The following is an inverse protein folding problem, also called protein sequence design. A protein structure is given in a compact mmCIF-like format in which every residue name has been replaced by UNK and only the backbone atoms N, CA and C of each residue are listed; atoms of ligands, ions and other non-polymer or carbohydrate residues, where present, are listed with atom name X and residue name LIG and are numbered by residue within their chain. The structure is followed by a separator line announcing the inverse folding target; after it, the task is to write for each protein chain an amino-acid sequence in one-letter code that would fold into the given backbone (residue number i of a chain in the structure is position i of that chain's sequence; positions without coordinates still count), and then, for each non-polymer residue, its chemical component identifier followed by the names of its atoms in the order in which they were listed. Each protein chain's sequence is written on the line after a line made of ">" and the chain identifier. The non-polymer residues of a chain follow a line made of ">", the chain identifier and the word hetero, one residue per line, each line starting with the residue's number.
data_IF_500797667725
#
_entry.id   IF_500797667725
#
_cell.length_a   1.000
_cell.length_b   1.000
_cell.length_c   1.000
_cell.angle_alpha   90.00
_cell.angle_beta   90.00
_cell.angle_gamma   90.00
#
_symmetry.space_group_name_H-M   'P 1'
#
loop_
_entity.id
_entity.type
_entity.pdbx_description
1 polymer ?
#
# COMPACT_ATOMS: atom_id res chain seq x y z
N UNK A 1 -0.25 26.71 21.10
CA UNK A 1 0.65 27.13 20.07
C UNK A 1 1.63 25.94 20.52
N UNK A 2 1.73 25.08 19.53
CA UNK A 2 3.20 24.16 19.77
C UNK A 2 4.29 24.92 18.41
N UNK A 3 4.92 25.70 18.12
CA UNK A 3 6.21 25.23 17.32
C UNK A 3 6.92 24.49 16.95
N UNK A 4 6.84 24.27 16.10
CA UNK A 4 7.57 23.19 15.09
C UNK A 4 8.75 23.93 14.12
N UNK A 5 10.03 23.55 14.51
CA UNK A 5 10.90 24.26 13.43
C UNK A 5 10.67 23.45 12.45
N UNK A 6 10.93 23.43 11.18
CA UNK A 6 11.53 22.11 10.11
C UNK A 6 12.42 23.35 9.29
N UNK A 7 13.87 22.13 8.33
CA UNK A 7 14.55 22.71 7.91
C UNK A 7 15.13 21.89 7.07
N UNK A 8 15.59 21.90 6.37
CA UNK A 8 16.39 21.24 5.30
C UNK A 8 17.46 21.44 4.96
N UNK A 9 18.74 20.47 5.08
CA UNK A 9 20.11 20.71 4.03
C UNK A 9 20.35 19.50 3.22
N UNK A 10 21.12 20.01 2.09
CA UNK A 10 21.32 19.06 1.04
C UNK A 10 23.05 19.38 0.24
N UNK A 11 23.34 18.67 -0.12
CA UNK A 11 24.47 18.57 -0.74
C UNK A 11 24.88 18.06 -1.46
N UNK A 12 25.58 18.70 -2.93
CA UNK A 12 25.14 17.78 -4.43
C UNK A 12 26.88 18.06 -4.58
N UNK A 13 27.31 16.56 -5.20
CA UNK A 13 28.88 16.43 -5.56
C UNK A 13 28.40 16.20 -7.17
N UNK A 14 29.04 17.20 -8.29
CA UNK A 14 29.06 16.97 -9.52
C UNK A 14 30.18 16.43 -10.08
N UNK A 15 30.37 15.40 -9.73
CA UNK A 15 31.26 14.48 -10.24
C UNK A 15 32.17 14.46 -11.20
N UNK A 16 31.28 14.54 -12.49
CA UNK A 16 31.70 14.76 -13.61
C UNK A 16 32.86 16.27 -13.94
N UNK A 17 32.69 16.98 -13.68
CA UNK A 17 33.64 18.32 -13.21
C UNK A 17 35.02 18.14 -12.45
N UNK A 18 35.16 17.01 -11.96
CA UNK A 18 36.30 16.47 -11.45
C UNK A 18 37.75 15.92 -12.83
N UNK A 19 38.82 16.16 -12.47
CA UNK A 19 39.86 16.01 -12.87
C UNK A 19 39.87 14.53 -13.45
N UNK A 20 39.57 13.58 -12.58
CA UNK A 20 39.41 12.17 -12.74
C UNK A 20 38.45 11.97 -13.88
N UNK A 21 37.45 12.39 -13.89
CA UNK A 21 35.66 12.27 -14.53
C UNK A 21 35.44 13.21 -15.59
N UNK A 22 36.40 14.35 -15.52
CA UNK A 22 35.89 14.98 -16.90
C UNK A 22 36.66 15.06 -18.55
N UNK A 23 37.66 13.89 -18.57
CA UNK A 23 38.10 13.90 -19.47
C UNK A 23 37.56 12.13 -20.05
N UNK A 24 36.42 11.81 -19.42
CA UNK A 24 35.50 10.54 -20.00
C UNK A 24 35.11 11.27 -21.22
N UNK A 25 34.90 10.62 -22.23
CA UNK A 25 34.36 10.85 -23.65
C UNK A 25 32.46 10.45 -23.11
N UNK A 26 32.33 9.32 -22.78
CA UNK A 26 31.12 9.21 -22.62
C UNK A 26 30.02 9.43 -21.67
N UNK A 27 30.74 10.32 -20.87
CA UNK A 27 30.16 10.78 -19.18
C UNK A 27 29.83 12.13 -19.48
N UNK A 28 28.98 12.28 -19.77
CA UNK A 28 28.21 13.92 -20.09
C UNK A 28 27.46 14.56 -18.68
N UNK A 29 27.07 13.75 -17.64
CA UNK A 29 26.89 14.29 -16.21
C UNK A 29 26.68 13.15 -15.11
N UNK A 30 27.43 13.12 -14.27
CA UNK A 30 27.59 12.21 -12.90
C UNK A 30 27.49 13.22 -11.97
N UNK A 31 26.00 13.12 -10.71
CA UNK A 31 26.19 13.88 -9.82
C UNK A 31 25.30 12.69 -8.59
N UNK A 32 26.18 12.99 -7.24
CA UNK A 32 26.13 12.86 -6.28
C UNK A 32 25.13 13.74 -5.09
N UNK A 33 24.10 13.47 -4.47
CA UNK A 33 22.70 14.02 -3.60
C UNK A 33 23.17 13.52 -2.53
N UNK A 34 22.63 14.15 -1.66
CA UNK A 34 22.36 14.05 -0.25
C UNK A 34 21.75 15.08 0.68
N UNK A 35 20.07 14.82 0.67
CA UNK A 35 19.54 15.42 1.49
C UNK A 35 19.27 14.94 2.83
N UNK A 36 18.67 15.63 4.04
CA UNK A 36 18.19 15.12 5.09
C UNK A 36 17.64 17.13 5.48
N UNK A 37 16.32 16.04 6.14
CA UNK A 37 15.48 17.86 6.45
C UNK A 37 14.46 16.78 7.79
N UNK A 38 13.71 17.86 8.11
CA UNK A 38 12.70 17.87 8.76
C UNK A 38 11.62 18.43 8.28
N UNK A 39 10.44 17.77 7.98
CA UNK A 39 9.01 18.20 7.49
C UNK A 39 7.95 17.76 7.80
N UNK A 40 7.32 18.83 8.65
CA UNK A 40 5.84 18.64 9.75
C UNK A 40 4.48 18.12 8.53
N UNK A 41 3.51 17.90 9.11
CA UNK A 41 2.33 18.13 8.30
C UNK A 41 1.36 17.89 9.26
N UNK A 42 0.07 18.79 9.11
CA UNK A 42 -0.73 18.54 10.30
C UNK A 42 -2.02 17.67 9.50
N UNK A 43 -2.58 16.56 9.96
CA UNK A 43 -3.00 15.88 8.94
C UNK A 43 -4.56 16.10 9.72
N UNK A 44 -4.99 17.19 10.32
CA UNK A 44 -6.08 16.76 10.84
C UNK A 44 -6.88 18.50 11.12
N UNK A 45 -8.30 18.70 11.03
CA UNK A 45 -8.62 19.49 10.76
C UNK A 45 -8.92 20.92 12.51
N UNK A 46 -8.42 21.65 12.19
CA UNK A 46 -8.39 22.72 13.55
C UNK A 46 -9.14 22.75 14.67
N UNK A 47 -10.47 21.53 14.64
CA UNK A 47 -11.44 21.44 15.86
C UNK A 47 -11.01 20.41 16.51
N UNK A 48 -10.39 19.29 15.82
CA UNK A 48 -10.20 17.69 16.23
C UNK A 48 -9.18 17.83 17.81
N UNK A 49 -9.11 18.83 18.36
CA UNK A 49 -8.54 18.94 20.09
C UNK A 49 -9.45 19.06 20.57
N UNK A 50 -10.64 19.59 19.95
CA UNK A 50 -11.84 19.95 20.92
C UNK A 50 -13.25 19.15 20.57
N UNK A 51 -13.75 18.69 21.55
CA UNK A 51 -15.30 18.15 21.34
C UNK A 51 -16.46 18.68 20.45
N UNK A 52 -16.68 18.31 19.49
CA UNK A 52 -18.02 19.26 18.65
C UNK A 52 -19.45 18.16 19.35
N UNK A 53 -20.24 19.14 19.65
CA UNK A 53 -21.52 18.67 19.90
C UNK A 53 -22.39 19.52 18.45
N UNK A 54 -23.44 18.62 18.13
CA UNK A 54 -24.28 18.94 17.27
C UNK A 54 -25.59 18.87 17.88
N UNK A 55 -26.47 20.11 17.98
CA UNK A 55 -27.74 19.91 18.61
C UNK A 55 -28.92 19.20 17.80
N UNK A 56 -29.50 18.10 17.98
CA UNK A 56 -30.21 17.28 17.57
C UNK A 56 -32.19 17.97 18.20
N UNK A 57 -32.54 18.31 16.77
CA UNK A 57 -34.02 18.68 16.96
C UNK A 57 -34.88 17.44 17.66
N UNK A 58 -34.36 16.55 17.05
CA UNK A 58 -35.15 15.30 17.47
C UNK A 58 -35.05 14.75 19.11
N UNK A 59 -34.01 15.12 19.78
CA UNK A 59 -33.92 14.87 20.88
C UNK A 59 -33.52 16.00 22.24
N UNK A 60 -35.41 16.23 22.62
CA UNK A 60 -35.51 16.60 23.17
C UNK A 60 -35.51 16.46 24.95
N UNK A 61 -35.13 17.23 25.07
CA UNK A 61 -35.18 17.04 26.84
C UNK A 61 -35.79 17.84 27.89
N UNK A 62 -36.34 17.74 28.47
CA UNK A 62 -37.27 18.32 29.46
C UNK A 62 -37.51 19.86 29.25
N UNK A 63 -36.34 20.16 28.94
CA UNK A 63 -35.87 21.78 29.15
C UNK A 63 -35.16 22.48 27.80
N UNK A 64 -34.91 21.49 26.83
CA UNK A 64 -34.31 22.72 25.42
C UNK A 64 -34.17 21.08 24.42
N UNK A 65 -33.61 21.51 23.53
CA UNK A 65 -32.92 20.72 22.69
C UNK A 65 -31.53 20.13 23.39
N UNK A 66 -31.41 18.68 22.94
CA UNK A 66 -30.83 17.92 23.12
C UNK A 66 -29.14 17.81 22.59
N UNK A 67 -28.12 17.94 22.83
CA UNK A 67 -26.97 17.79 22.24
C UNK A 67 -26.05 16.73 22.20
N UNK A 68 -25.39 16.10 21.22
CA UNK A 68 -24.75 14.29 20.99
C UNK A 68 -23.07 15.20 20.40
N UNK A 69 -22.31 14.17 21.24
CA UNK A 69 -21.02 15.11 20.09
C UNK A 69 -21.06 13.84 19.23
N UNK A 70 -20.17 14.91 18.19
CA UNK A 70 -20.04 14.54 17.00
C UNK A 70 -18.52 13.65 16.36
N UNK A 71 -17.55 14.67 17.61
CA UNK A 71 -16.19 14.64 17.49
C UNK A 71 -15.58 14.16 18.87
N UNK A 72 -15.13 13.38 19.36
CA UNK A 72 -14.35 13.26 20.49
C UNK A 72 -12.91 14.54 19.80
N UNK A 73 -12.50 15.28 21.22
CA UNK A 73 -11.27 16.51 20.72
C UNK A 73 -10.71 15.83 21.90
N UNK A 74 -9.03 15.30 20.95
CA UNK A 74 -8.04 15.22 21.75
C UNK A 74 -6.68 16.39 22.25
N UNK A 75 -6.98 16.47 23.39
CA UNK A 75 -6.05 18.10 23.22
C UNK A 75 -4.36 17.86 23.77
N UNK A 76 -3.88 16.33 23.76
CA UNK A 76 -3.02 15.79 23.86
C UNK A 76 -2.37 15.80 22.30
N UNK A 77 -3.23 16.42 20.98
CA UNK A 77 -2.39 15.41 19.65
C UNK A 77 -1.13 16.74 19.59
N UNK A 78 0.11 15.75 19.02
CA UNK A 78 0.32 16.29 18.49
C UNK A 78 0.98 16.83 16.80
N UNK A 79 1.66 17.30 16.17
CA UNK A 79 2.14 17.41 14.74
C UNK A 79 2.60 16.31 14.46
N UNK A 80 2.70 16.11 13.41
CA UNK A 80 3.40 14.56 12.49
C UNK A 80 4.59 15.42 12.56
N UNK A 81 6.03 15.06 12.36
CA UNK A 81 7.50 15.03 12.19
C UNK A 81 7.61 14.06 11.33
N UNK A 82 8.29 14.84 10.29
CA UNK A 82 8.90 13.45 9.02
C UNK A 82 10.36 14.22 9.46
N UNK A 83 11.18 12.92 9.80
CA UNK A 83 12.39 13.29 9.17
C UNK A 83 12.67 12.67 7.84
N UNK A 84 13.62 13.44 6.62
CA UNK A 84 13.98 12.62 5.25
C UNK A 84 15.32 12.39 5.17
N UNK A 85 15.84 11.49 4.84
CA UNK A 85 17.41 11.27 4.45
C UNK A 85 16.84 10.82 3.10
N UNK A 86 17.91 11.10 2.05
CA UNK A 86 17.81 10.69 0.95
C UNK A 86 18.87 10.83 0.13
N UNK A 87 19.79 9.74 -0.81
CA UNK A 87 20.29 9.58 -1.01
C UNK A 87 20.43 9.43 -2.60
N UNK A 88 21.25 10.13 -3.54
CA UNK A 88 20.57 9.88 -5.17
C UNK A 88 21.82 10.11 -6.11
N UNK A 89 21.81 9.39 -6.90
CA UNK A 89 22.75 9.66 -8.13
C UNK A 89 22.12 9.67 -8.98
N UNK A 90 22.31 10.64 -10.14
CA UNK A 90 22.30 10.98 -11.65
C UNK A 90 23.18 11.35 -12.46
N UNK A 91 22.77 10.09 -13.40
CA UNK A 91 24.10 10.27 -14.72
C UNK A 91 23.31 10.72 -16.08
N UNK A 92 24.11 11.44 -16.97
CA UNK A 92 23.76 11.45 -18.50
C UNK A 92 25.27 10.80 -19.51
N UNK A 93 24.94 10.03 -20.36
CA UNK A 93 26.06 9.40 -20.46
C UNK A 93 25.58 9.46 -22.59
N UNK A 94 26.83 9.39 -22.77
CA UNK A 94 26.69 8.96 -24.51
C UNK A 94 25.81 9.73 -25.35
N UNK A 95 26.11 11.31 -24.93
CA UNK A 95 25.69 12.77 -25.62
C UNK A 95 23.54 12.80 -24.67
N UNK A 96 23.93 12.36 -24.30
CA UNK A 96 22.52 12.23 -23.00
C UNK A 96 21.74 11.35 -23.98
N UNK A 97 21.74 10.13 -23.99
CA UNK A 97 21.16 9.16 -25.06
C UNK A 97 20.96 8.30 -23.97
N UNK A 98 21.72 8.18 -22.88
CA UNK A 98 21.21 6.98 -21.61
C UNK A 98 20.95 8.09 -20.16
N UNK A 99 20.00 8.27 -19.60
CA UNK A 99 19.99 9.08 -18.38
C UNK A 99 19.72 7.89 -17.85
N UNK A 100 20.33 7.78 -16.53
CA UNK A 100 19.79 7.43 -15.25
C UNK A 100 19.42 8.18 -13.34
N UNK A 101 18.95 7.70 -13.04
CA UNK A 101 18.49 8.49 -11.54
C UNK A 101 18.12 7.04 -10.83
N UNK A 102 18.78 7.07 -9.54
CA UNK A 102 18.68 6.27 -8.90
C UNK A 102 18.64 7.28 -7.38
N UNK A 103 17.46 6.93 -6.60
CA UNK A 103 17.47 7.55 -5.15
C UNK A 103 17.27 6.59 -4.06
N UNK A 104 17.82 6.69 -3.04
CA UNK A 104 17.55 5.74 -1.87
C UNK A 104 17.32 6.56 -0.87
N UNK A 105 16.26 5.85 0.21
CA UNK A 105 15.67 7.09 1.33
C UNK A 105 15.61 5.89 2.41
N UNK A 106 15.35 6.45 3.08
CA UNK A 106 15.03 6.42 4.72
C UNK A 106 14.58 7.61 5.55
N UNK A 107 13.18 7.52 5.72
CA UNK A 107 12.33 8.59 6.35
C UNK A 107 11.61 7.74 7.99
N UNK A 108 11.51 9.15 8.61
CA UNK A 108 11.20 8.53 9.90
C UNK A 108 9.86 9.36 9.93
N UNK A 109 8.49 9.25 10.52
CA UNK A 109 7.23 9.86 10.77
C UNK A 109 7.44 9.73 11.99
N UNK A 110 7.47 10.09 12.71
CA UNK A 110 7.10 10.93 14.66
C UNK A 110 5.44 11.24 15.05
N UNK A 111 5.03 10.15 15.75
CA UNK A 111 3.88 11.50 15.88
C UNK A 111 2.99 11.21 15.14
N UNK A 112 2.83 9.76 14.64
CA UNK A 112 2.07 9.71 13.48
C UNK A 112 0.00 9.68 14.07
N UNK A 113 -0.82 10.46 13.37
CA UNK A 113 -2.04 10.10 13.50
C UNK A 113 -2.60 9.06 13.01
N UNK A 114 -4.05 8.43 13.85
CA UNK A 114 -4.53 7.83 13.59
C UNK A 114 -5.29 7.61 13.99
N UNK A 115 -7.26 7.45 13.57
CA UNK A 115 -8.41 7.20 14.17
C UNK A 115 -8.22 5.92 15.11
N UNK A 116 -8.41 5.90 16.24
CA UNK A 116 -8.99 4.96 16.93
C UNK A 116 -10.09 4.43 16.83
N UNK A 117 -10.92 3.48 17.16
CA UNK A 117 -12.28 3.15 17.82
C UNK A 117 -12.71 2.97 19.02
N UNK A 118 -13.37 3.54 19.41
CA UNK A 118 -13.99 3.82 20.77
C UNK A 118 -15.31 2.92 21.33
N UNK A 119 -15.07 2.22 22.16
CA UNK A 119 -16.40 1.88 22.60
C UNK A 119 -17.94 2.60 22.30
N UNK A 120 -18.86 1.73 22.00
CA UNK A 120 -19.95 2.67 21.89
C UNK A 120 -20.68 3.59 23.10
N UNK A 121 -20.57 3.24 23.98
CA UNK A 121 -20.67 3.98 25.22
C UNK A 121 -19.85 5.17 25.52
N UNK A 122 -18.52 5.93 24.90
CA UNK A 122 -18.42 7.27 24.47
C UNK A 122 -19.75 7.40 23.65
N UNK A 123 -20.21 7.70 23.12
CA UNK A 123 -21.29 8.42 21.88
C UNK A 123 -20.37 8.37 20.90
N UNK A 124 -19.57 8.64 20.47
CA UNK A 124 -18.38 8.82 19.21
C UNK A 124 -17.66 7.10 18.86
N UNK A 125 -17.79 7.34 17.66
CA UNK A 125 -17.03 5.92 17.12
C UNK A 125 -15.53 6.11 16.99
N UNK A 126 -14.92 6.93 16.94
CA UNK A 126 -13.50 6.97 16.64
C UNK A 126 -12.98 8.44 17.35
N UNK A 127 -11.93 8.03 17.96
CA UNK A 127 -10.71 9.59 18.34
C UNK A 127 -9.49 9.82 17.68
N UNK A 128 -8.89 10.62 17.19
CA UNK A 128 -7.41 11.01 16.48
C UNK A 128 -6.76 10.99 17.83
N UNK A 129 -5.53 10.04 17.68
CA UNK A 129 -4.14 10.04 18.77
C UNK A 129 -3.17 9.99 17.88
N UNK A 130 -1.78 10.04 18.64
CA UNK A 130 -0.84 9.90 17.69
C UNK A 130 -0.39 8.42 17.97
N UNK A 131 0.23 7.85 17.72
CA UNK A 131 0.50 6.25 17.32
C UNK A 131 1.45 6.12 17.63
N UNK A 132 2.66 6.57 17.15
CA UNK A 132 4.06 6.18 17.48
C UNK A 132 5.11 6.46 16.40
N UNK A 133 5.44 5.93 16.13
CA UNK A 133 7.08 6.46 14.84
C UNK A 133 6.69 4.98 13.62
N UNK A 134 6.57 5.20 12.63
CA UNK A 134 6.60 4.42 11.32
C UNK A 134 8.39 4.89 10.25
N UNK A 135 9.24 4.04 10.45
CA UNK A 135 9.89 3.82 9.14
C UNK A 135 10.03 3.62 7.74
N UNK A 136 10.16 4.45 7.02
CA UNK A 136 9.97 4.13 5.40
C UNK A 136 11.59 3.86 4.92
N UNK A 137 11.74 2.74 4.18
CA UNK A 137 12.98 2.54 3.32
C UNK A 137 12.10 2.23 2.16
N UNK A 138 13.43 2.64 1.10
CA UNK A 138 13.13 2.42 -0.30
C UNK A 138 14.18 3.15 -1.25
N UNK A 139 13.66 2.63 -2.46
CA UNK A 139 14.86 3.04 -3.34
C UNK A 139 13.38 3.35 -4.51
N UNK A 140 13.76 4.57 -4.93
CA UNK A 140 13.81 4.64 -6.63
C UNK A 140 14.49 5.10 -7.93
N UNK A 141 14.14 4.23 -8.83
CA UNK A 141 15.56 4.27 -10.26
C UNK A 141 14.28 4.88 -11.51
N UNK A 142 14.74 5.58 -12.12
CA UNK A 142 14.52 5.70 -13.76
C UNK A 142 15.85 5.33 -14.84
N UNK A 143 15.55 4.85 -15.51
CA UNK A 143 16.40 4.46 -16.92
C UNK A 143 15.68 5.15 -18.03
N UNK A 144 16.33 6.30 -18.78
CA UNK A 144 15.56 6.64 -19.88
C UNK A 144 16.99 6.35 -21.44
N UNK A 145 16.72 5.80 -22.46
CA UNK A 145 17.25 5.70 -23.39
C UNK A 145 16.52 5.66 -24.67
N UNK A 146 17.90 6.73 -25.63
CA UNK A 146 17.49 7.12 -26.81
C UNK A 146 18.05 5.64 -27.56
N UNK A 147 17.56 5.01 -27.92
CA UNK A 147 17.72 3.27 -28.60
C UNK A 147 18.70 3.49 -29.76
N UNK A 148 17.58 4.51 -30.75
CA UNK A 148 17.63 4.97 -32.48
C UNK A 148 17.47 6.04 -32.27
N UNK A 149 18.16 7.35 -33.13
CA UNK A 149 18.30 8.06 -32.88
C UNK A 149 19.02 8.58 -34.60
N UNK A 150 17.79 8.95 -35.87
CA UNK A 150 18.31 8.74 -36.99
C UNK A 150 17.72 10.11 -37.55
N UNK A 151 17.80 10.05 -38.96
CA UNK A 151 16.53 11.41 -39.61
C UNK A 151 15.34 10.98 -39.77
N UNK A 152 14.78 9.33 -39.90
CA UNK A 152 14.15 9.18 -40.31
C UNK A 152 13.43 8.33 -38.96
N UNK A 153 13.93 7.59 -38.22
CA UNK A 153 13.64 6.96 -36.84
C UNK A 153 14.15 7.42 -36.01
N UNK A 154 13.35 7.60 -34.95
CA UNK A 154 13.63 7.86 -33.36
C UNK A 154 12.98 6.41 -32.41
N UNK A 155 13.87 6.27 -31.82
CA UNK A 155 13.28 5.34 -30.79
C UNK A 155 13.99 5.45 -29.38
N UNK A 156 12.90 5.94 -27.90
CA UNK A 156 13.28 6.07 -26.62
C UNK A 156 12.30 5.01 -25.78
N UNK A 157 13.37 5.01 -24.73
CA UNK A 157 12.26 4.05 -24.03
C UNK A 157 12.38 4.53 -22.59
N UNK A 158 11.61 4.51 -21.78
CA UNK A 158 11.80 5.04 -19.82
C UNK A 158 10.94 4.06 -19.44
N UNK A 159 12.08 3.71 -18.61
CA UNK A 159 11.84 2.82 -17.31
C UNK A 159 12.10 3.09 -16.07
N UNK A 160 10.53 3.11 -15.26
CA UNK A 160 10.92 3.79 -13.94
C UNK A 160 10.69 2.53 -13.14
N UNK A 161 10.96 2.66 -11.68
CA UNK A 161 10.68 1.54 -10.91
C UNK A 161 11.12 1.98 -9.56
N UNK A 162 10.45 1.27 -8.41
CA UNK A 162 10.28 1.82 -6.73
C UNK A 162 10.12 0.72 -5.97
N UNK A 163 10.77 0.95 -4.60
CA UNK A 163 10.39 0.24 -3.95
C UNK A 163 10.07 0.37 -2.49
N UNK A 164 9.20 0.19 -1.72
CA UNK A 164 9.51 0.71 -0.44
C UNK A 164 8.73 -0.34 1.19
N UNK A 165 9.40 -0.23 1.83
CA UNK A 165 9.50 -1.43 2.94
C UNK A 165 9.03 -0.44 4.31
N UNK A 166 7.61 -0.57 4.84
CA UNK A 166 7.85 0.28 6.21
C UNK A 166 7.90 -0.38 7.54
N UNK A 167 8.47 -0.35 8.51
CA UNK A 167 7.99 -0.50 9.83
C UNK A 167 7.63 0.24 10.68
N UNK A 168 6.85 -0.56 11.95
CA UNK A 168 6.16 0.34 13.27
C UNK A 168 7.46 0.18 14.17
N UNK A 169 7.85 1.12 14.57
CA UNK A 169 9.37 1.28 15.68
C UNK A 169 8.28 1.60 16.81
N UNK A 170 7.27 2.20 16.84
CA UNK A 170 6.79 2.88 18.37
C UNK A 170 5.60 2.73 18.29
N UNK A 171 4.86 2.06 19.43
CA UNK A 171 3.36 1.97 19.81
C UNK A 171 3.10 2.19 20.76
N UNK A 172 2.21 3.41 20.87
CA UNK A 172 1.94 3.66 22.17
C UNK A 172 1.06 2.71 23.02
N UNK A 173 1.29 2.64 24.01
CA UNK A 173 1.09 1.61 25.21
C UNK A 173 -0.55 1.41 25.26
N UNK A 174 -1.25 2.76 24.84
CA UNK A 174 -2.80 2.83 24.76
C UNK A 174 -3.17 1.73 23.43
N UNK A 175 -2.60 1.58 22.28
CA UNK A 175 -2.82 0.77 21.50
C UNK A 175 -2.41 -0.37 21.31
N UNK A 176 -1.47 -0.73 22.14
CA UNK A 176 -0.62 -2.48 22.57
C UNK A 176 -1.92 -3.13 22.99
N UNK A 177 -2.87 -2.34 23.88
CA UNK A 177 -4.04 -2.95 24.41
C UNK A 177 -5.30 -2.79 23.85
N UNK A 178 -5.25 -2.16 22.64
CA UNK A 178 -6.45 -1.45 21.84
C UNK A 178 -6.66 -2.47 20.49
N UNK A 179 -6.65 -4.01 21.13
CA UNK A 179 -6.43 -4.14 19.20
C UNK A 179 -7.98 -3.61 18.56
N UNK A 180 -7.28 -2.80 17.47
CA UNK A 180 -8.13 -1.92 16.49
C UNK A 180 -9.09 -3.12 16.13
N UNK A 181 -10.81 -2.91 16.00
CA UNK A 181 -11.70 -3.49 15.52
C UNK A 181 -11.66 -4.18 16.70
N UNK A 182 -13.72 -4.52 16.46
CA UNK A 182 -14.15 -5.92 17.32
C UNK A 182 -13.34 -6.86 16.72
N UNK A 183 -13.30 -7.78 18.50
CA UNK A 183 -13.22 -9.06 18.09
C UNK A 183 -14.00 -9.96 17.63
N UNK A 184 -15.14 -9.35 17.15
CA UNK A 184 -16.58 -10.94 16.75
C UNK A 184 -16.45 -10.22 15.21
N UNK A 185 -15.63 -9.51 14.28
CA UNK A 185 -15.65 -9.30 12.99
C UNK A 185 -14.48 -10.55 12.10
N UNK A 186 -15.30 -11.65 12.79
CA UNK A 186 -14.08 -12.74 11.81
C UNK A 186 -14.29 -12.89 10.66
N UNK A 187 -14.94 -11.72 9.91
CA UNK A 187 -14.95 -12.36 8.05
C UNK A 187 -14.16 -11.24 7.35
N UNK A 188 -13.69 -9.96 8.04
CA UNK A 188 -12.57 -9.13 7.56
C UNK A 188 -11.26 -9.17 8.10
N UNK A 189 -9.81 -9.25 7.14
CA UNK A 189 -9.07 -9.21 7.64
C UNK A 189 -8.69 -7.99 8.56
N UNK A 190 -8.35 -7.98 9.67
CA UNK A 190 -8.12 -6.78 11.07
C UNK A 190 -6.88 -6.25 10.43
N UNK A 191 -6.76 -4.91 10.24
CA UNK A 191 -5.41 -4.11 10.68
C UNK A 191 -4.61 -3.93 11.96
N UNK A 192 -3.68 -5.05 12.05
CA UNK A 192 -3.34 -5.27 13.58
C UNK A 192 -2.01 -4.03 13.11
N UNK A 193 -1.90 -3.52 14.20
CA UNK A 193 -0.60 -2.88 14.23
C UNK A 193 0.17 -3.36 15.40
N UNK A 194 1.50 -3.79 14.50
CA UNK A 194 2.34 -4.90 16.01
C UNK A 194 3.42 -4.19 15.19
N UNK A 195 4.27 -3.85 16.79
CA UNK A 195 5.57 -3.85 16.86
C UNK A 195 6.86 -3.93 15.87
N UNK A 196 7.55 -3.99 15.05
CA UNK A 196 8.25 -4.48 13.98
C UNK A 196 7.35 -5.08 12.39
N UNK A 197 6.30 -5.09 12.91
CA UNK A 197 5.43 -4.82 11.62
C UNK A 197 4.99 -3.86 10.76
N UNK A 198 4.30 -4.37 9.40
CA UNK A 198 4.44 -2.81 8.28
C UNK A 198 2.65 -3.10 8.90
N UNK A 199 2.22 -1.51 7.97
CA UNK A 199 0.94 -1.33 7.96
C UNK A 199 0.07 -1.77 7.10
N UNK A 200 0.97 -2.57 6.13
CA UNK A 200 0.78 -3.21 5.21
C UNK A 200 0.22 -4.51 4.85
N UNK A 201 0.67 -5.11 6.13
CA UNK A 201 0.52 -6.48 6.13
C UNK A 201 -0.85 -6.80 6.58
N UNK A 202 -1.54 -7.88 6.05
CA UNK A 202 -2.63 -9.04 5.81
C UNK A 202 -2.34 -9.88 7.42
N UNK A 203 -3.54 -9.58 8.15
CA UNK A 203 -3.27 -10.41 9.29
C UNK A 203 -4.72 -11.71 8.99
N UNK A 204 -4.45 -13.23 9.28
CA UNK A 204 -5.32 -14.00 9.19
C UNK A 204 -5.05 -15.10 9.57
N UNK A 205 -5.46 -16.18 9.84
CA UNK A 205 -5.55 -17.50 11.09
C UNK A 205 -4.94 -18.17 9.77
N UNK A 206 -3.67 -18.72 10.27
CA UNK A 206 -3.17 -19.63 9.23
C UNK A 206 -3.96 -20.95 8.82
N UNK A 207 -3.59 -21.82 7.50
CA UNK A 207 -4.60 -22.46 7.26
C UNK A 207 -3.17 -23.62 6.82
N UNK A 208 -4.03 -24.76 7.41
CA UNK A 208 -3.21 -26.07 6.71
C UNK A 208 -4.13 -26.74 5.39
N UNK A 209 -5.50 -26.06 5.14
CA UNK A 209 -6.36 -26.00 3.65
C UNK A 209 -7.48 -27.32 4.02
N UNK A 210 -8.17 -27.49 3.42
CA UNK A 210 -8.95 -28.91 3.72
C UNK A 210 -8.85 -30.24 4.28
N UNK A 211 -9.52 -30.53 5.28
CA UNK A 211 -9.13 -31.81 6.16
C UNK A 211 -9.76 -32.66 4.47
N UNK A 212 -8.82 -33.57 3.84
CA UNK A 212 -9.93 -34.59 3.02
C UNK A 212 -10.62 -35.87 3.35
N UNK A 213 -10.80 -35.74 4.84
CA UNK A 213 -11.51 -37.01 5.63
C UNK A 213 -12.87 -36.39 5.95
N UNK A 214 -12.65 -35.33 6.20
CA UNK A 214 -13.81 -34.75 7.22
C UNK A 214 -14.67 -33.21 6.30
N UNK A 215 -13.50 -33.02 5.32
CA UNK A 215 -14.15 -31.37 4.50
C UNK A 215 -14.23 -30.05 5.49
N UNK A 216 -13.65 -30.05 6.43
CA UNK A 216 -13.60 -28.93 7.75
C UNK A 216 -12.32 -28.01 7.38
N UNK A 217 -12.09 -27.05 7.69
CA UNK A 217 -10.55 -26.21 7.67
C UNK A 217 -9.82 -26.45 8.40
N UNK A 218 -8.46 -26.97 8.41
CA UNK A 218 -7.37 -27.07 9.41
C UNK A 218 -6.86 -25.80 9.85
N UNK A 219 -6.78 -25.33 10.61
CA UNK A 219 -6.07 -24.02 11.10
C UNK A 219 -5.21 -24.29 12.03
N UNK A 220 -4.30 -23.57 12.21
CA UNK A 220 -2.50 -23.68 12.56
C UNK A 220 -2.65 -22.20 14.00
N UNK A 221 -2.75 -22.47 15.04
CA UNK A 221 -2.64 -21.87 16.02
C UNK A 221 -1.69 -21.01 15.98
N UNK A 222 -1.05 -19.81 17.21
CA UNK A 222 -0.06 -19.42 16.78
C UNK A 222 1.38 -19.89 17.35
N UNK A 223 1.20 -21.25 18.26
CA UNK A 223 1.79 -22.40 19.00
C UNK A 223 2.06 -23.12 17.80
N UNK A 224 1.36 -23.23 17.12
CA UNK A 224 2.03 -24.09 15.31
C UNK A 224 0.79 -25.67 15.55
N UNK A 225 0.32 -25.56 16.86
CA UNK A 225 -0.31 -26.40 16.98
C UNK A 225 -1.88 -26.49 15.61
N UNK A 226 -2.27 -27.91 15.07
CA UNK A 226 -3.90 -27.74 14.58
C UNK A 226 -5.16 -27.75 15.19
N UNK A 227 -6.01 -26.99 14.78
CA UNK A 227 -7.28 -27.29 15.02
C UNK A 227 -8.61 -27.13 14.38
N UNK A 228 -9.79 -27.28 14.74
CA UNK A 228 -10.69 -27.13 13.77
C UNK A 228 -11.51 -25.95 13.85
N UNK A 229 -11.38 -25.73 15.21
CA UNK A 229 -12.13 -24.39 15.95
C UNK A 229 -10.75 -23.40 15.47
N UNK A 230 -11.91 -22.03 15.02
CA UNK A 230 -11.44 -21.10 14.23
C UNK A 230 -11.19 -19.76 15.85
N UNK A 231 -10.07 -19.47 15.51
CA UNK A 231 -9.61 -18.59 16.83
C UNK A 231 -9.51 -17.12 16.25
N UNK A 232 -9.67 -15.79 16.89
CA UNK A 232 -9.26 -14.87 16.02
C UNK A 232 -8.24 -14.24 16.49
N UNK A 233 -7.39 -14.83 18.04
CA UNK A 233 -6.13 -14.41 18.59
C UNK A 233 -5.14 -15.27 17.93
N UNK A 234 -5.49 -16.52 16.85
CA UNK A 234 -4.57 -17.26 16.25
C UNK A 234 -3.97 -15.97 14.99
N UNK A 235 -4.71 -15.08 14.66
CA UNK A 235 -3.91 -14.47 13.87
C UNK A 235 -2.61 -14.08 13.51
N UNK A 236 -2.28 -14.16 12.37
CA UNK A 236 -0.69 -13.59 12.37
C UNK A 236 -0.65 -12.78 10.67
N UNK A 237 0.42 -11.89 10.36
CA UNK A 237 0.86 -11.62 9.60
C UNK A 237 0.95 -12.90 7.97
N UNK A 238 0.28 -13.04 7.41
CA UNK A 238 0.61 -14.09 6.64
C UNK A 238 0.44 -13.86 4.99
N UNK A 239 0.19 -12.17 4.64
CA UNK A 239 0.77 -11.08 3.37
C UNK A 239 0.89 -9.97 3.96
N UNK A 240 1.76 -9.17 2.43
CA UNK A 240 1.86 -7.62 2.59
C UNK A 240 0.95 -7.08 1.34
N UNK A 241 0.10 -6.13 1.68
CA UNK A 241 -0.61 -5.88 0.01
C UNK A 241 0.36 -4.29 -0.86
N UNK A 242 1.89 -4.31 -0.04
CA UNK A 242 2.43 -3.54 -0.34
C UNK A 242 3.32 -4.06 -1.91
N UNK A 243 3.57 -3.60 -2.82
CA UNK A 243 4.84 -4.35 -3.83
C UNK A 243 5.92 -4.56 -3.73
N UNK A 244 6.63 -5.45 -3.81
CA UNK A 244 7.93 -5.38 -4.01
C UNK A 244 8.47 -4.86 -4.84
N UNK A 245 7.63 -4.45 -6.17
CA UNK A 245 8.20 -3.59 -7.34
C UNK A 245 7.00 -2.91 -8.18
N UNK A 246 7.05 -1.65 -7.98
CA UNK A 246 5.85 -1.23 -8.97
C UNK A 246 6.80 -0.27 -9.80
N UNK A 247 6.25 0.17 -11.03
CA UNK A 247 6.47 0.88 -11.80
C UNK A 247 6.13 1.71 -13.26
N UNK A 248 6.61 2.25 -14.47
CA UNK A 248 6.37 2.14 -15.51
C UNK A 248 6.90 2.01 -16.48
N UNK A 249 6.48 1.83 -18.00
CA UNK A 249 7.18 1.39 -18.86
C UNK A 249 6.73 2.12 -19.92
N UNK A 250 7.44 3.28 -20.38
CA UNK A 250 7.22 4.00 -21.87
C UNK A 250 8.13 3.73 -22.98
N UNK A 251 7.48 3.33 -24.28
CA UNK A 251 8.14 3.21 -25.07
C UNK A 251 6.93 4.48 -26.30
N UNK A 252 8.24 4.69 -27.01
CA UNK A 252 7.75 5.98 -28.32
C UNK A 252 8.94 5.25 -29.51
N UNK A 253 7.99 5.34 -30.46
CA UNK A 253 8.37 5.40 -31.59
C UNK A 253 8.37 5.85 -32.51
N UNK A 254 9.17 6.75 -33.55
CA UNK A 254 8.77 7.68 -34.34
C UNK A 254 9.10 7.51 -35.42
N UNK A 255 8.47 7.28 -36.81
CA UNK A 255 9.25 7.21 -38.30
C UNK A 255 8.53 7.71 -39.19
N UNK A 256 9.15 8.97 -39.70
CA UNK A 256 8.77 10.19 -40.85
C UNK A 256 7.31 10.30 -40.67
N UNK A 257 7.19 11.28 -39.03
CA UNK A 257 6.06 11.90 -38.80
C UNK A 257 4.67 11.27 -38.21
N UNK A 258 4.82 10.00 -38.28
CA UNK A 258 3.90 8.73 -37.71
C UNK A 258 5.05 8.19 -36.51
N UNK A 259 3.91 8.71 -34.89
CA UNK A 259 4.93 8.53 -33.42
C UNK A 259 4.12 7.42 -32.87
N UNK A 260 4.62 6.62 -32.48
CA UNK A 260 3.64 5.53 -31.54
C UNK A 260 4.07 5.64 -30.18
N UNK A 261 3.14 6.00 -29.22
CA UNK A 261 3.92 5.86 -27.79
C UNK A 261 2.85 4.87 -27.01
N UNK A 262 2.89 4.37 -26.42
CA UNK A 262 2.78 3.29 -25.40
C UNK A 262 3.03 3.20 -23.49
N UNK A 263 2.58 3.71 -22.57
CA UNK A 263 2.78 3.65 -21.94
C UNK A 263 2.07 2.34 -20.82
N UNK A 264 2.90 1.82 -20.29
CA UNK A 264 2.66 0.65 -19.33
C UNK A 264 2.79 0.85 -17.94
N UNK A 265 2.27 0.54 -16.99
CA UNK A 265 2.76 0.50 -15.41
C UNK A 265 2.02 -0.93 -14.75
N UNK A 266 3.27 -1.33 -14.30
CA UNK A 266 3.34 -2.85 -13.29
C UNK A 266 3.74 -2.52 -11.91
N UNK A 267 2.78 -3.54 -11.19
CA UNK A 267 2.82 -3.77 -9.75
C UNK A 267 3.21 -5.35 -9.57
N UNK A 268 4.45 -5.67 -9.31
CA UNK A 268 4.68 -7.09 -8.66
C UNK A 268 4.86 -7.23 -7.08
N UNK A 269 4.34 -8.73 -7.03
CA UNK A 269 4.57 -9.66 -5.79
C UNK A 269 3.85 -8.60 -4.11
N UNK A 270 2.74 -7.82 -4.48
CA UNK A 270 2.03 -7.71 -3.32
C UNK A 270 0.98 -9.30 -3.22
N UNK A 271 0.60 -8.95 -2.01
CA UNK A 271 -0.66 -9.87 -2.04
C UNK A 271 -2.12 -9.41 -1.39
N UNK A 272 -3.20 -9.65 -1.73
CA UNK A 272 -4.58 -9.63 -1.22
C UNK A 272 -4.88 -10.43 -0.77
N UNK A 273 -6.33 -10.07 0.47
CA UNK A 273 -7.02 -11.10 0.25
C UNK A 273 -8.18 -11.17 -0.46
N UNK A 274 -8.31 -12.23 -0.91
CA UNK A 274 -9.56 -12.11 -2.11
C UNK A 274 -11.24 -12.44 -1.11
N UNK A 275 -11.87 -11.34 -0.59
CA UNK A 275 -13.09 -11.56 -0.60
C UNK A 275 -14.05 -12.10 -1.61
N UNK A 276 -13.89 -11.88 -2.48
CA UNK A 276 -14.76 -12.61 -3.92
C UNK A 276 -15.02 -13.59 -3.66
N UNK A 277 -13.22 -14.44 -3.29
CA UNK A 277 -13.37 -15.96 -3.23
C UNK A 277 -13.92 -16.38 -2.08
N UNK A 278 -13.97 -15.87 -1.20
CA UNK A 278 -14.39 -16.15 0.44
C UNK A 278 -15.98 -15.78 -0.05
N UNK A 279 -16.74 -14.98 -0.23
CA UNK A 279 -17.83 -14.80 -0.27
C UNK A 279 -18.73 -15.20 -1.89
N UNK A 280 -18.14 -15.01 -2.55
CA UNK A 280 -19.22 -16.03 -3.87
C UNK A 280 -18.72 -17.48 -4.32
N UNK A 281 -17.52 -17.63 -4.25
CA UNK A 281 -16.85 -19.63 -4.28
C UNK A 281 -17.10 -19.94 -2.73
N UNK A 282 -16.63 -19.58 -1.58
CA UNK A 282 -16.87 -20.74 -0.75
C UNK A 282 -18.01 -20.28 -0.12
N UNK A 283 -18.78 -18.96 0.40
CA UNK A 283 -19.93 -19.16 1.30
C UNK A 283 -21.07 -18.46 -0.36
N UNK A 284 -21.46 -19.65 -0.92
CA UNK A 284 -22.55 -19.67 -2.02
C UNK A 284 -24.21 -19.59 -1.29
N UNK A 285 -24.47 -18.86 -2.14
CA UNK A 285 -25.69 -18.40 -2.01
C UNK A 285 -26.16 -19.28 -3.18
N UNK A 286 -26.82 -20.31 -2.62
CA UNK A 286 -27.78 -21.86 -3.30
C UNK A 286 -28.95 -21.17 -4.44
N UNK A 287 -29.64 -19.94 -3.78
CA UNK A 287 -30.29 -20.03 -4.44
C UNK A 287 -30.41 -18.62 -5.88
N UNK A 288 -28.90 -18.57 -6.45
CA UNK A 288 -28.28 -17.83 -6.71
C UNK A 288 -27.42 -18.20 -8.01
N UNK A 289 -26.93 -18.03 -9.48
CA UNK A 289 -25.95 -18.04 -10.00
C UNK A 289 -24.45 -18.07 -9.47
N UNK A 290 -24.19 -19.36 -9.55
CA UNK A 290 -22.41 -19.24 -8.55
C UNK A 290 -21.27 -19.82 -10.07
N UNK A 291 -20.21 -19.27 -9.48
CA UNK A 291 -18.94 -19.52 -9.88
C UNK A 291 -18.84 -21.26 -10.18
N UNK A 292 -18.61 -21.55 -11.25
CA UNK A 292 -18.27 -23.25 -11.44
C UNK A 292 -17.35 -24.15 -10.26
N UNK A 293 -16.31 -23.05 -9.94
CA UNK A 293 -15.19 -23.55 -8.84
C UNK A 293 -15.99 -23.77 -7.30
N UNK A 294 -17.45 -23.35 -7.00
CA UNK A 294 -18.27 -23.73 -6.08
C UNK A 294 -17.85 -24.88 -6.03
N UNK A 295 -18.67 -25.62 -7.10
CA UNK A 295 -18.94 -26.76 -7.65
C UNK A 295 -17.96 -27.88 -7.23
N UNK A 296 -17.02 -27.32 -8.61
CA UNK A 296 -15.65 -28.30 -8.86
C UNK A 296 -14.61 -28.37 -7.93
N UNK A 297 -14.50 -27.45 -7.17
CA UNK A 297 -13.03 -27.54 -5.93
C UNK A 297 -13.37 -27.77 -4.74
N UNK A 298 -15.13 -28.28 -4.20
CA UNK A 298 -15.37 -28.19 -3.71
C UNK A 298 -15.34 -29.87 -2.73
N UNK A 299 -15.24 -30.09 -1.24
CA UNK A 299 -15.13 -31.25 -1.00
C UNK A 299 -16.56 -31.97 -0.88
N UNK A 300 -16.53 -33.38 -1.46
CA UNK A 300 -18.25 -33.80 -1.57
C UNK A 300 -18.26 -35.21 -0.54
N UNK A 301 -16.95 -35.77 -0.97
CA UNK A 301 -16.61 -37.23 -0.06
C UNK A 301 -15.09 -37.04 0.43
N UNK A 302 -15.14 -37.95 1.34
CA UNK A 302 -14.01 -38.95 2.21
C UNK A 302 -12.66 -39.21 1.05
N UNK A 303 -11.66 -38.17 0.95
CA UNK A 303 -10.20 -38.32 -0.01
C UNK A 303 -10.35 -37.21 -1.00
N UNK A 304 -11.65 -36.12 -0.80
CA UNK A 304 -11.32 -35.34 -2.33
C UNK A 304 -10.32 -34.22 -1.58
N UNK A 305 -8.94 -33.95 -2.53
CA UNK A 305 -8.18 -33.00 -2.27
C UNK A 305 -8.64 -31.90 -2.84
N UNK A 306 -9.39 -31.05 -2.14
CA UNK A 306 -10.10 -30.06 -2.83
C UNK A 306 -9.27 -28.23 -1.81
N UNK A 307 -9.63 -27.19 -2.75
CA UNK A 307 -9.81 -25.93 -2.06
C UNK A 307 -10.72 -25.46 -0.97
N UNK A 308 -12.11 -25.48 -1.30
CA UNK A 308 -13.16 -25.13 -0.24
C UNK A 308 -14.19 -26.15 0.28
N UNK A 309 -14.56 -25.60 1.37
CA UNK A 309 -15.58 -26.44 2.14
C UNK A 309 -16.34 -27.57 1.95
N UNK A 310 -17.02 -28.41 2.58
CA UNK A 310 -18.13 -28.81 2.21
C UNK A 310 -18.89 -27.81 2.51
N UNK A 311 -20.16 -28.33 0.89
CA UNK A 311 -21.22 -27.27 1.02
C UNK A 311 -22.52 -27.16 2.13
N UNK A 312 -22.63 -28.54 3.14
CA UNK A 312 -23.38 -28.42 4.42
C UNK A 312 -23.03 -27.74 5.39
N UNK A 313 -21.77 -27.73 5.72
CA UNK A 313 -21.10 -26.93 6.45
C UNK A 313 -21.74 -25.42 6.56
N UNK A 314 -22.59 -25.15 7.95
CA UNK A 314 -22.66 -23.78 8.58
C UNK A 314 -21.75 -23.31 8.62
N UNK A 315 -20.85 -22.95 7.74
CA UNK A 315 -19.87 -22.51 8.42
C UNK A 315 -19.79 -20.33 8.25
N UNK A 316 -19.62 -20.26 9.57
CA UNK A 316 -19.49 -18.70 9.83
C UNK A 316 -17.87 -18.13 9.06
N UNK A 317 -18.55 -17.39 7.88
CA UNK A 317 -17.25 -16.53 7.33
C UNK A 317 -15.84 -16.49 8.32
N UNK A 318 -14.78 -17.28 8.17
CA UNK A 318 -13.55 -16.45 8.93
C UNK A 318 -12.69 -15.77 8.13
N UNK A 319 -11.77 -15.02 8.90
CA UNK A 319 -10.65 -15.22 8.07
C UNK A 319 -9.06 -15.69 7.90
N UNK A 320 -9.15 -16.41 6.73
CA UNK A 320 -7.95 -17.32 6.78
C UNK A 320 -7.27 -17.27 5.64
N UNK A 321 -5.57 -17.59 6.02
CA UNK A 321 -5.02 -17.43 5.22
C UNK A 321 -5.50 -18.20 3.46
N UNK A 322 -6.04 -19.02 3.62
CA UNK A 322 -6.76 -19.73 2.28
C UNK A 322 -7.02 -18.57 0.97
N UNK A 323 -7.63 -17.65 1.61
CA UNK A 323 -8.08 -16.10 0.61
C UNK A 323 -6.79 -15.28 0.38
N UNK A 324 -5.48 -15.64 0.80
CA UNK A 324 -4.54 -14.42 0.73
C UNK A 324 -3.92 -14.99 -0.76
N UNK A 325 -3.60 -14.00 -2.04
CA UNK A 325 -3.16 -14.36 -2.90
C UNK A 325 -2.51 -13.47 -3.41
N UNK A 326 -1.39 -13.96 -4.33
CA UNK A 326 -0.22 -12.76 -4.84
C UNK A 326 -0.91 -11.95 -6.30
N UNK A 327 -0.41 -11.15 -5.99
CA UNK A 327 -1.22 -9.93 -7.35
C UNK A 327 -0.13 -9.54 -7.92
N UNK A 328 0.20 -9.85 -9.51
CA UNK A 328 1.19 -9.43 -10.11
C UNK A 328 0.09 -8.98 -11.24
N UNK A 329 0.45 -7.38 -11.60
CA UNK A 329 -0.18 -6.31 -12.36
C UNK A 329 0.38 -6.14 -13.24
N UNK A 330 0.08 -5.91 -14.69
CA UNK A 330 0.73 -5.40 -16.27
C UNK A 330 -0.56 -4.16 -16.45
N UNK A 331 -0.29 -3.48 -16.71
CA UNK A 331 -1.27 -2.46 -17.35
C UNK A 331 -1.07 -1.64 -18.07
N UNK A 332 -1.32 -1.61 -19.71
CA UNK A 332 -1.36 -0.58 -20.20
C UNK A 332 -2.11 0.55 -20.14
N UNK A 333 -1.66 1.71 -19.74
CA UNK A 333 -2.10 2.50 -19.29
C UNK A 333 -2.57 3.50 -20.34
N UNK A 334 -1.64 3.88 -21.42
CA UNK A 334 -2.39 4.70 -22.75
C UNK A 334 -1.53 4.09 -23.83
N UNK A 335 -2.04 3.97 -24.85
CA UNK A 335 -1.72 4.12 -26.60
C UNK A 335 -1.81 5.22 -27.07
N UNK A 336 -1.07 5.95 -27.30
CA UNK A 336 -1.33 6.96 -28.46
C UNK A 336 -0.45 6.87 -29.60
N UNK A 337 -1.46 7.38 -31.17
CA UNK A 337 -1.10 7.04 -32.44
C UNK A 337 -1.39 8.66 -32.68
N UNK A 338 0.20 9.16 -33.12
CA UNK A 338 0.25 10.62 -33.15
C UNK A 338 0.79 10.99 -35.28
N UNK A 339 0.35 11.53 -35.55
CA UNK A 339 0.66 11.91 -37.18
C UNK A 339 1.15 13.44 -37.40
N UNK A 340 2.44 13.49 -37.55
CA UNK A 340 3.05 15.41 -38.11
C UNK A 340 3.40 15.16 -39.16
N UNK A 341 1.68 16.42 -39.90
CA UNK A 341 1.86 17.02 -40.81
C UNK A 341 2.95 17.89 -41.77
N UNK A 342 4.09 17.22 -42.38
CA UNK A 342 4.61 18.24 -43.04
C UNK A 342 4.10 19.59 -43.69
N UNK A 343 4.56 20.74 -43.16
CA UNK A 343 3.76 21.86 -43.60
C UNK A 343 3.92 22.01 -44.95
N UNK A 344 5.02 21.57 -46.29
CA UNK A 344 4.83 21.18 -47.15
C UNK A 344 3.79 20.78 -47.69
N UNK A 345 2.79 20.15 -47.42
CA UNK A 345 1.43 20.10 -47.61
C UNK A 345 0.26 20.85 -47.49
N UNK A 346 0.57 22.14 -46.80
CA UNK A 346 -0.09 23.01 -46.69
C UNK A 346 -0.24 24.51 -46.98
N UNK A 347 0.98 24.12 -47.94
CA UNK A 347 1.60 26.03 -48.34
C UNK A 347 1.04 25.81 -50.05
#
# INVERSE_FOLDING_TARGET
>A
NSFAPFWAAGIGWNIHNENFAKDIPWLNTLTLKYSVGYNGSVSFDYYQAKTIYSYKSDYQYYTGIGAVPVTMGNPALKWQKKLNNNVGITAAMFDNRLNLSFDYYSNTTYNLLMPINLPPSVGVSSMNVNFGKINNRGFDFAISGQIFRTKDWYWSMTVTGGHVMDRIRDISTVLKNTSVGDSNDAVKPKLLFTEGGSQFDIYAVRSAGIDPATGQEIFIKKNGEYTYKYQGDDRVAVGNTNPILTGSWMNTVRYKGISLSISTTYSFGSDFYNTTLQSKVENIDPYKNVDARAYTDRWKKPGDLVRYLAINTKNEMVNSERFVERKNELYISNIQLTYEFQAKFLS
#
